data_IF_582599781228
#
_entry.id   IF_582599781228
#
_cell.length_a   1.000
_cell.length_b   1.000
_cell.length_c   1.000
_cell.angle_alpha   90.00
_cell.angle_beta   90.00
_cell.angle_gamma   90.00
#
_symmetry.space_group_name_H-M   'P 1'
#
loop_
_entity.id
_entity.type
_entity.pdbx_description
1 polymer ?
#
# COMPACT_ATOMS: atom_id res chain seq x y z
N UNK A 1 27.91 -36.11 -20.10
CA UNK A 1 28.66 -34.85 -19.42
C UNK A 1 28.56 -33.74 -20.25
N UNK A 2 27.49 -33.22 -20.14
CA UNK A 2 27.40 -31.60 -20.75
C UNK A 2 26.43 -30.84 -19.77
N UNK A 3 27.05 -30.03 -19.21
CA UNK A 3 26.61 -28.94 -18.20
C UNK A 3 26.19 -27.87 -18.69
N UNK A 4 24.71 -27.71 -18.69
CA UNK A 4 23.87 -26.55 -19.03
C UNK A 4 24.06 -25.59 -18.09
N UNK A 5 24.60 -24.23 -18.46
CA UNK A 5 24.43 -22.99 -17.63
C UNK A 5 23.40 -22.43 -17.60
N UNK A 6 22.74 -22.49 -16.39
CA UNK A 6 21.47 -21.23 -15.81
C UNK A 6 22.21 -19.89 -16.41
N UNK A 7 21.73 -19.09 -17.01
CA UNK A 7 22.06 -18.31 -16.68
C UNK A 7 21.19 -17.03 -16.03
N UNK A 8 21.25 -16.21 -15.30
CA UNK A 8 21.00 -15.28 -14.15
C UNK A 8 19.77 -14.32 -14.56
N UNK A 9 19.01 -14.14 -14.86
CA UNK A 9 18.54 -13.13 -15.50
C UNK A 9 18.11 -11.80 -14.55
N UNK A 10 19.04 -10.85 -14.26
CA UNK A 10 19.20 -9.79 -13.52
C UNK A 10 18.32 -8.44 -14.58
N UNK A 11 17.19 -7.93 -13.70
CA UNK A 11 16.22 -6.97 -14.13
C UNK A 11 17.13 -5.70 -14.34
N UNK A 12 17.62 -5.01 -15.11
CA UNK A 12 18.62 -3.63 -14.61
C UNK A 12 17.75 -2.49 -14.31
N UNK A 13 16.71 -2.77 -13.91
CA UNK A 13 15.76 -1.61 -12.72
C UNK A 13 15.89 -2.13 -11.25
N UNK A 14 16.50 -3.27 -10.60
CA UNK A 14 16.90 -3.64 -9.60
C UNK A 14 17.75 -2.92 -8.66
N UNK A 15 17.36 -1.42 -7.95
CA UNK A 15 18.58 -1.06 -7.24
C UNK A 15 17.62 -1.34 -5.66
N UNK A 16 18.43 -2.26 -5.06
CA UNK A 16 18.51 -2.45 -3.58
C UNK A 16 18.34 -1.07 -2.86
N UNK A 17 17.60 -0.71 -2.50
CA UNK A 17 17.42 0.33 -1.41
C UNK A 17 17.12 -0.59 -0.31
N UNK A 18 17.91 -0.73 0.34
CA UNK A 18 17.67 -1.07 2.20
C UNK A 18 17.61 0.31 3.14
N UNK A 19 16.40 0.53 3.07
CA UNK A 19 16.33 1.66 3.96
C UNK A 19 14.64 1.68 3.91
N UNK A 20 14.02 0.68 4.83
CA UNK A 20 12.87 0.73 4.98
C UNK A 20 12.78 1.51 6.82
N UNK A 21 12.72 2.74 6.85
CA UNK A 21 12.78 3.44 8.24
C UNK A 21 11.38 3.76 8.03
N UNK A 22 10.43 2.66 8.57
CA UNK A 22 9.07 2.92 9.11
C UNK A 22 9.37 3.04 10.86
N UNK A 23 9.93 4.12 11.26
CA UNK A 23 9.79 4.26 12.84
C UNK A 23 9.76 5.77 13.67
N UNK A 24 8.12 5.36 14.34
CA UNK A 24 7.96 6.97 14.95
C UNK A 24 8.63 6.54 16.08
N UNK A 25 9.51 7.37 16.73
CA UNK A 25 10.53 8.14 17.37
C UNK A 25 9.97 7.49 19.00
N UNK A 26 11.57 6.82 19.65
CA UNK A 26 11.61 6.91 21.22
C UNK A 26 12.48 6.02 21.54
N UNK A 27 13.68 6.81 21.99
CA UNK A 27 14.89 6.61 22.92
C UNK A 27 16.31 5.70 22.41
N UNK A 28 17.16 6.44 22.74
CA UNK A 28 18.49 6.14 22.29
C UNK A 28 19.13 4.54 23.17
N UNK A 29 19.81 4.12 22.59
CA UNK A 29 21.40 3.61 23.03
C UNK A 29 21.90 2.57 21.86
N UNK A 30 23.35 3.04 21.54
CA UNK A 30 24.92 2.29 21.33
C UNK A 30 24.69 1.36 20.85
N UNK A 31 25.02 0.71 19.29
CA UNK A 31 25.57 -0.04 18.51
C UNK A 31 26.40 -0.86 19.31
N UNK A 32 26.35 -1.81 19.71
CA UNK A 32 27.77 -3.21 19.81
C UNK A 32 26.96 -4.08 18.78
N UNK A 33 27.30 -4.68 17.79
CA UNK A 33 27.25 -5.93 16.98
C UNK A 33 27.60 -6.86 17.25
N UNK A 34 26.94 -7.87 17.81
CA UNK A 34 27.30 -9.54 18.73
C UNK A 34 26.24 -10.39 17.54
N UNK A 35 27.39 -11.37 16.58
CA UNK A 35 27.09 -12.41 15.96
C UNK A 35 26.41 -13.04 16.65
N UNK A 36 24.87 -13.43 17.07
CA UNK A 36 24.28 -14.88 17.06
C UNK A 36 23.87 -16.13 16.24
N UNK A 37 24.72 -17.04 15.92
CA UNK A 37 23.74 -18.37 15.64
C UNK A 37 22.80 -18.62 16.25
N UNK A 38 22.21 -18.77 15.62
CA UNK A 38 20.72 -19.72 16.03
C UNK A 38 20.47 -21.40 15.41
N UNK A 39 20.86 -21.83 16.21
CA UNK A 39 20.35 -23.07 16.06
C UNK A 39 18.56 -23.45 15.80
N UNK A 40 18.44 -23.59 14.65
CA UNK A 40 17.02 -24.06 14.58
C UNK A 40 16.63 -25.56 15.45
N UNK A 41 16.13 -25.56 16.52
CA UNK A 41 15.96 -26.51 16.69
C UNK A 41 13.82 -26.30 16.14
N UNK A 42 13.83 -27.72 15.19
CA UNK A 42 12.94 -27.94 14.95
C UNK A 42 11.71 -28.38 16.29
N UNK A 43 10.19 -27.97 16.09
CA UNK A 43 9.18 -28.11 16.47
C UNK A 43 8.22 -28.16 15.89
N UNK A 44 8.16 -28.78 14.51
CA UNK A 44 6.52 -29.19 13.89
C UNK A 44 5.29 -29.54 14.84
N UNK A 45 4.41 -28.63 14.50
CA UNK A 45 3.26 -29.38 15.28
C UNK A 45 2.30 -28.36 14.07
N UNK A 46 2.43 -29.30 13.15
CA UNK A 46 1.44 -28.82 11.81
C UNK A 46 -0.19 -29.00 12.34
N UNK A 47 -1.09 -28.10 12.74
CA UNK A 47 -2.47 -28.06 12.93
C UNK A 47 -2.94 -26.39 12.13
N UNK A 48 -3.39 -26.97 11.23
CA UNK A 48 -3.73 -26.02 10.27
C UNK A 48 -4.92 -26.10 10.22
N UNK A 49 -5.92 -24.52 10.40
CA UNK A 49 -7.42 -24.99 10.44
C UNK A 49 -7.49 -25.19 9.01
N UNK A 50 -8.38 -26.04 8.45
CA UNK A 50 -8.51 -26.00 7.00
C UNK A 50 -9.65 -25.34 6.74
N UNK A 51 -9.14 -23.74 6.25
CA UNK A 51 -9.71 -22.94 5.75
C UNK A 51 -9.92 -23.27 3.82
N UNK A 52 -9.56 -24.17 3.51
CA UNK A 52 -9.19 -24.66 2.27
C UNK A 52 -10.49 -25.11 1.06
N UNK A 53 -11.91 -25.10 2.42
CA UNK A 53 -12.90 -25.49 1.64
C UNK A 53 -13.46 -24.46 0.74
N UNK A 54 -13.12 -23.38 0.62
CA UNK A 54 -14.03 -22.32 0.03
C UNK A 54 -14.11 -22.92 -1.53
N UNK A 55 -14.28 -22.51 -2.17
CA UNK A 55 -14.53 -22.87 -3.52
C UNK A 55 -15.43 -20.97 -3.73
N UNK A 56 -14.40 -19.85 -4.43
CA UNK A 56 -14.98 -18.60 -4.71
C UNK A 56 -15.07 -18.69 -6.50
N UNK A 57 -16.38 -19.48 -6.57
CA UNK A 57 -16.77 -19.59 -8.19
C UNK A 57 -17.44 -18.35 -7.96
N UNK A 58 -16.92 -17.10 -8.91
CA UNK A 58 -17.46 -16.55 -9.78
C UNK A 58 -19.02 -15.23 -8.86
N UNK A 59 -18.95 -15.56 -7.70
CA UNK A 59 -19.88 -14.86 -7.08
C UNK A 59 -19.33 -13.47 -7.12
N UNK A 60 -20.65 -12.57 -7.18
CA UNK A 60 -20.30 -11.20 -7.07
C UNK A 60 -20.16 -11.05 -5.50
N UNK A 61 -19.23 -10.25 -4.78
CA UNK A 61 -18.82 -10.34 -3.71
C UNK A 61 -19.74 -9.13 -3.10
N UNK A 62 -19.64 -9.02 -1.64
CA UNK A 62 -20.30 -8.26 -0.77
C UNK A 62 -19.74 -7.30 0.03
N UNK A 63 -19.58 -6.18 -1.04
CA UNK A 63 -19.14 -4.75 -0.42
C UNK A 63 -19.57 -4.74 0.85
N UNK A 64 -19.03 -4.23 2.75
CA UNK A 64 -18.77 -4.19 2.89
C UNK A 64 -18.85 -2.73 3.81
N UNK A 65 -18.35 -1.84 2.42
CA UNK A 65 -18.39 -0.30 3.29
C UNK A 65 -19.60 0.52 3.98
N UNK A 66 -20.97 -0.20 2.87
CA UNK A 66 -22.00 0.75 3.19
C UNK A 66 -22.92 -0.31 4.04
N UNK A 67 -22.81 -1.45 4.72
CA UNK A 67 -23.31 -2.54 5.42
C UNK A 67 -23.86 -1.59 6.63
N UNK A 68 -24.48 -2.04 7.13
CA UNK A 68 -25.08 -1.71 8.78
C UNK A 68 -25.48 -2.87 9.69
N UNK A 69 -24.95 -2.79 11.00
CA UNK A 69 -25.25 -3.56 11.62
C UNK A 69 -26.56 -2.85 12.53
N UNK A 70 -27.86 -3.78 12.60
CA UNK A 70 -28.86 -3.19 13.16
C UNK A 70 -29.18 -3.55 14.39
N UNK A 71 -29.36 -2.27 15.00
CA UNK A 71 -29.44 -2.33 16.77
C UNK A 71 -30.44 -3.33 17.03
N UNK A 72 -30.22 -4.18 18.44
CA UNK A 72 -31.58 -5.08 19.08
C UNK A 72 -33.03 -4.11 19.00
N UNK A 73 -33.77 -4.66 18.64
CA UNK A 73 -35.75 -3.85 18.83
C UNK A 73 -35.76 -4.68 19.72
N UNK A 74 -36.85 -3.86 20.15
CA UNK A 74 -37.93 -3.99 21.48
C UNK A 74 -38.92 -5.04 21.80
N UNK A 75 -38.79 -5.69 22.63
CA UNK A 75 -39.66 -6.78 22.88
C UNK A 75 -40.62 -7.31 22.15
N UNK A 76 -40.38 -8.32 21.25
CA UNK A 76 -41.19 -8.77 20.69
C UNK A 76 -40.93 -8.87 19.10
N UNK A 77 -39.99 -8.06 18.52
CA UNK A 77 -39.28 -8.25 17.00
C UNK A 77 -38.43 -9.27 17.00
N UNK A 78 -38.75 -10.29 16.20
CA UNK A 78 -37.71 -11.32 15.97
C UNK A 78 -36.15 -11.01 15.24
N UNK A 79 -35.37 -11.02 15.67
CA UNK A 79 -33.84 -10.92 14.41
C UNK A 79 -34.40 -12.04 13.44
N UNK A 80 -34.44 -11.34 12.20
CA UNK A 80 -34.31 -12.38 10.55
C UNK A 80 -32.95 -12.69 10.37
N UNK A 81 -33.19 -13.96 9.88
CA UNK A 81 -32.12 -14.90 9.41
C UNK A 81 -32.33 -15.16 8.15
N UNK A 82 -31.22 -15.30 7.32
CA UNK A 82 -30.91 -16.11 6.25
C UNK A 82 -31.35 -17.67 6.34
N UNK A 83 -31.80 -18.05 5.08
CA UNK A 83 -32.05 -19.96 5.07
C UNK A 83 -31.25 -19.60 3.88
N UNK A 84 -30.65 -20.60 4.10
CA UNK A 84 -29.32 -21.05 2.59
C UNK A 84 -30.34 -21.87 1.80
N UNK A 85 -31.13 -22.34 2.24
CA UNK A 85 -31.87 -23.71 1.12
C UNK A 85 -33.39 -22.46 0.20
N UNK A 86 -34.22 -22.19 0.71
CA UNK A 86 -35.29 -21.21 0.03
C UNK A 86 -34.44 -19.85 0.08
N UNK A 87 -33.66 -19.36 0.61
CA UNK A 87 -33.17 -18.07 0.10
C UNK A 87 -33.79 -17.11 1.11
N UNK A 88 -34.83 -17.01 1.44
CA UNK A 88 -35.49 -15.95 2.54
C UNK A 88 -35.17 -15.54 3.76
N UNK A 89 -35.60 -14.84 4.24
CA UNK A 89 -35.23 -14.27 5.31
C UNK A 89 -36.48 -14.68 6.45
N UNK A 90 -36.19 -15.34 7.49
CA UNK A 90 -36.98 -16.20 8.48
C UNK A 90 -36.75 -15.24 9.78
N UNK A 91 -38.09 -15.44 10.38
CA UNK A 91 -37.61 -14.72 12.39
C UNK A 91 -37.74 -16.16 13.13
N UNK A 92 -38.45 -16.95 13.04
CA UNK A 92 -38.82 -18.11 13.34
C UNK A 92 -37.90 -19.35 12.68
N UNK A 93 -36.28 -19.18 12.82
CA UNK A 93 -35.56 -20.06 11.67
C UNK A 93 -35.99 -21.67 12.34
N UNK A 94 -35.40 -22.07 13.07
CA UNK A 94 -35.77 -23.78 14.10
C UNK A 94 -37.19 -24.25 13.06
N UNK A 95 -38.31 -23.70 13.41
CA UNK A 95 -39.53 -23.90 13.41
C UNK A 95 -39.73 -24.08 11.58
N UNK A 96 -38.97 -22.92 10.87
CA UNK A 96 -38.98 -22.98 9.30
C UNK A 96 -38.24 -24.06 8.82
N UNK A 97 -37.08 -24.62 9.50
CA UNK A 97 -36.37 -25.42 9.12
C UNK A 97 -37.29 -27.19 8.88
N UNK A 98 -37.66 -26.96 10.15
CA UNK A 98 -39.29 -28.20 10.23
C UNK A 98 -39.55 -28.22 9.19
N UNK A 99 -40.60 -27.06 9.27
CA UNK A 99 -41.92 -27.45 8.45
C UNK A 99 -41.57 -27.25 6.69
N UNK A 100 -40.33 -26.25 6.39
CA UNK A 100 -40.03 -25.95 5.18
C UNK A 100 -38.77 -26.90 4.38
N UNK A 101 -38.17 -27.67 5.33
CA UNK A 101 -36.54 -28.02 4.88
C UNK A 101 -36.55 -29.52 6.00
N UNK A 102 -37.61 -30.54 6.26
CA UNK A 102 -37.95 -31.48 6.63
C UNK A 102 -36.95 -32.47 6.44
N UNK A 103 -36.80 -32.39 4.77
CA UNK A 103 -35.74 -33.59 3.68
C UNK A 103 -34.32 -32.97 3.95
N UNK A 104 -33.71 -32.10 4.19
CA UNK A 104 -32.67 -32.02 4.54
C UNK A 104 -31.74 -32.42 5.47
N UNK A 105 -30.03 -32.99 4.63
CA UNK A 105 -29.66 -34.26 6.00
C UNK A 105 -29.46 -33.54 7.37
N UNK A 106 -28.52 -32.55 7.46
CA UNK A 106 -28.83 -31.66 8.63
C UNK A 106 -29.89 -31.25 9.60
N UNK A 107 -31.04 -31.17 8.71
CA UNK A 107 -32.31 -30.78 9.25
C UNK A 107 -32.96 -32.34 10.15
N UNK A 108 -33.01 -33.25 9.72
CA UNK A 108 -32.92 -34.66 9.68
C UNK A 108 -32.78 -34.84 10.90
N UNK A 109 -31.30 -34.82 11.13
CA UNK A 109 -30.84 -35.05 11.93
C UNK A 109 -31.18 -34.48 13.61
N UNK A 110 -31.53 -33.41 13.30
CA UNK A 110 -31.62 -32.35 14.59
C UNK A 110 -33.50 -32.25 15.06
N UNK A 111 -33.86 -33.15 14.09
CA UNK A 111 -35.55 -33.22 14.03
C UNK A 111 -35.68 -34.02 15.11
N UNK A 112 -34.50 -35.41 14.71
CA UNK A 112 -34.55 -36.84 15.54
C UNK A 112 -34.28 -36.14 17.10
N UNK A 113 -33.97 -35.22 17.71
CA UNK A 113 -33.79 -34.94 18.89
C UNK A 113 -34.28 -33.93 19.57
N UNK A 114 -34.64 -34.56 20.63
CA UNK A 114 -35.80 -33.95 21.50
C UNK A 114 -35.34 -32.35 21.57
N UNK A 115 -36.67 -31.64 22.13
CA UNK A 115 -36.34 -30.19 21.84
C UNK A 115 -35.74 -29.59 23.50
N UNK A 116 -34.58 -28.69 23.28
CA UNK A 116 -33.63 -28.67 24.79
C UNK A 116 -32.35 -28.74 24.84
N UNK A 117 -32.44 -30.30 23.86
CA UNK A 117 -30.93 -31.14 23.97
C UNK A 117 -29.65 -30.04 23.22
N UNK A 118 -28.57 -30.10 23.90
CA UNK A 118 -27.83 -29.92 23.87
C UNK A 118 -27.03 -29.43 22.00
N UNK A 119 -26.82 -30.79 21.66
CA UNK A 119 -26.57 -30.74 20.33
C UNK A 119 -27.69 -30.87 18.96
N UNK A 120 -28.81 -30.59 19.44
CA UNK A 120 -29.89 -29.91 18.84
C UNK A 120 -29.70 -28.59 18.74
N UNK A 121 -29.58 -27.81 19.56
CA UNK A 121 -29.14 -26.61 19.66
C UNK A 121 -27.78 -26.03 19.00
N UNK A 122 -26.86 -27.07 18.54
CA UNK A 122 -25.72 -26.65 18.16
C UNK A 122 -25.80 -27.15 16.42
N UNK A 123 -26.54 -28.17 15.97
CA UNK A 123 -26.96 -28.31 14.96
C UNK A 123 -27.48 -27.14 14.13
N UNK A 124 -28.52 -26.67 14.68
CA UNK A 124 -29.45 -25.38 14.75
C UNK A 124 -28.42 -24.38 14.39
N UNK A 125 -27.85 -23.96 15.17
CA UNK A 125 -26.87 -22.94 15.22
C UNK A 125 -25.57 -22.88 14.13
N UNK A 126 -25.13 -24.20 14.01
CA UNK A 126 -24.37 -24.07 12.65
C UNK A 126 -24.64 -23.52 11.18
N UNK A 127 -26.39 -24.20 10.99
CA UNK A 127 -27.17 -24.24 9.87
C UNK A 127 -27.50 -22.75 9.81
N UNK A 128 -27.97 -22.06 11.17
CA UNK A 128 -28.01 -20.55 11.19
C UNK A 128 -26.53 -19.86 10.70
N UNK A 129 -25.47 -19.88 11.39
CA UNK A 129 -24.41 -19.05 10.90
C UNK A 129 -24.05 -19.36 9.92
N UNK A 130 -23.89 -20.85 9.41
CA UNK A 130 -23.52 -20.75 7.71
C UNK A 130 -24.53 -20.30 7.05
N UNK A 131 -25.81 -20.07 7.21
CA UNK A 131 -26.42 -19.58 6.25
C UNK A 131 -26.43 -18.01 6.32
N UNK A 132 -26.42 -17.36 7.41
CA UNK A 132 -26.05 -15.73 7.61
C UNK A 132 -24.28 -15.38 7.10
N UNK A 133 -23.84 -16.15 7.02
CA UNK A 133 -22.55 -16.29 6.43
C UNK A 133 -22.70 -15.81 5.05
N UNK A 134 -23.71 -17.16 4.60
CA UNK A 134 -23.96 -16.38 3.03
C UNK A 134 -24.52 -15.15 2.27
N UNK A 135 -25.78 -14.94 2.65
CA UNK A 135 -26.04 -13.91 2.80
C UNK A 135 -25.03 -12.42 3.40
N UNK A 136 -23.94 -12.59 4.78
CA UNK A 136 -23.31 -11.90 4.67
C UNK A 136 -22.17 -11.08 3.74
N UNK A 137 -21.77 -12.16 2.55
CA UNK A 137 -21.00 -12.47 1.99
C UNK A 137 -20.93 -12.52 0.40
N UNK A 138 -22.02 -12.42 0.04
CA UNK A 138 -23.12 -12.71 -1.55
C UNK A 138 -23.80 -11.11 -1.74
N UNK A 139 -23.24 -10.79 -2.15
CA UNK A 139 -24.29 -8.88 -3.29
C UNK A 139 -25.10 -9.44 -3.36
N UNK A 140 -25.55 -10.99 -4.37
CA UNK A 140 -26.65 -11.09 -4.64
C UNK A 140 -28.40 -11.33 -3.50
N UNK A 141 -27.39 -11.27 -2.50
CA UNK A 141 -28.34 -11.89 -1.27
C UNK A 141 -28.49 -10.46 -0.81
N UNK A 142 -27.62 -9.66 -0.44
CA UNK A 142 -27.36 -9.14 1.04
C UNK A 142 -28.56 -7.49 0.67
N UNK A 143 -28.98 -7.48 1.50
CA UNK A 143 -29.87 -5.92 0.99
C UNK A 143 -29.41 -4.64 1.50
N UNK A 144 -28.14 -4.93 2.26
CA UNK A 144 -27.53 -3.62 3.14
C UNK A 144 -27.17 -3.77 4.50
N UNK A 145 -28.10 -4.97 5.34
CA UNK A 145 -27.47 -5.23 6.46
C UNK A 145 -26.22 -6.20 7.00
N UNK A 146 -25.78 -6.53 7.44
CA UNK A 146 -24.85 -7.43 8.60
C UNK A 146 -25.47 -8.77 9.15
N UNK A 147 -25.83 -9.45 9.11
CA UNK A 147 -26.11 -10.23 9.70
C UNK A 147 -25.08 -10.77 11.00
N UNK A 148 -25.19 -10.45 12.49
CA UNK A 148 -24.09 -10.82 13.20
C UNK A 148 -24.86 -11.66 14.64
N UNK A 149 -23.82 -12.44 14.85
CA UNK A 149 -24.79 -13.30 16.08
C UNK A 149 -25.08 -12.67 17.09
N UNK A 150 -24.59 -11.65 17.96
CA UNK A 150 -25.58 -10.60 18.76
C UNK A 150 -25.53 -9.27 17.95
N UNK A 151 -26.51 -8.71 18.08
CA UNK A 151 -26.92 -7.06 17.64
C UNK A 151 -26.27 -6.24 18.76
N UNK A 152 -26.06 -4.90 18.74
CA UNK A 152 -25.92 -4.06 19.22
C UNK A 152 -26.79 -3.49 19.95
N UNK A 153 -26.41 -2.95 21.29
CA UNK A 153 -28.16 -3.02 22.29
C UNK A 153 -28.74 -1.27 21.64
N UNK A 154 -26.92 -0.46 21.74
CA UNK A 154 -27.83 1.32 22.38
C UNK A 154 -27.96 1.79 20.49
N UNK A 155 -27.04 1.59 19.19
CA UNK A 155 -27.63 1.80 17.88
C UNK A 155 -27.06 0.98 17.33
N UNK A 156 -27.33 1.21 15.90
CA UNK A 156 -26.99 0.72 14.13
C UNK A 156 -25.17 1.08 15.02
N UNK A 157 -24.46 0.42 13.93
CA UNK A 157 -23.03 -0.16 13.75
C UNK A 157 -23.05 -0.20 12.65
N UNK A 158 -21.82 0.36 11.98
CA UNK A 158 -21.12 0.10 10.89
C UNK A 158 -20.67 -1.48 10.57
N UNK A 159 -20.24 -2.05 9.74
CA UNK A 159 -20.68 -3.82 9.58
C UNK A 159 -18.32 -3.42 9.48
N UNK A 160 -17.87 -2.56 9.83
CA UNK A 160 -16.61 -2.37 9.92
C UNK A 160 -15.89 -2.70 11.24
N UNK A 161 -17.04 -2.55 12.07
CA UNK A 161 -16.64 -3.37 13.80
C UNK A 161 -16.76 -4.46 13.99
N UNK A 162 -16.93 -5.20 12.87
CA UNK A 162 -17.20 -6.61 12.73
C UNK A 162 -16.42 -7.81 11.97
N UNK A 163 -16.34 -8.66 12.68
CA UNK A 163 -15.27 -9.46 11.42
C UNK A 163 -16.24 -11.30 11.83
N UNK A 164 -15.90 -12.27 10.74
CA UNK A 164 -16.29 -13.44 11.09
C UNK A 164 -15.31 -14.38 11.68
N UNK A 165 -15.77 -15.52 12.65
CA UNK A 165 -15.22 -16.22 13.08
C UNK A 165 -14.28 -17.42 11.94
N UNK A 166 -13.23 -17.38 11.93
CA UNK A 166 -13.01 -18.73 10.71
C UNK A 166 -13.30 -19.94 11.19
N UNK A 167 -13.66 -20.60 12.33
CA UNK A 167 -14.61 -21.76 12.69
C UNK A 167 -15.34 -21.82 11.99
N UNK A 168 -16.38 -20.77 12.95
CA UNK A 168 -18.12 -21.02 12.39
C UNK A 168 -18.53 -19.99 11.88
N UNK A 169 -17.73 -19.14 11.27
CA UNK A 169 -18.90 -18.10 9.84
C UNK A 169 -19.52 -17.36 10.85
N UNK A 170 -20.14 -17.32 11.98
CA UNK A 170 -20.45 -16.22 12.92
C UNK A 170 -19.51 -15.09 13.17
N UNK A 171 -20.88 -13.73 12.42
CA UNK A 171 -20.31 -12.43 12.82
C UNK A 171 -20.06 -11.82 13.73
N UNK A 172 -18.94 -11.45 14.34
CA UNK A 172 -18.89 -11.06 15.88
C UNK A 172 -17.86 -9.77 15.86
N UNK A 173 -18.10 -8.33 16.76
CA UNK A 173 -17.68 -7.39 17.17
C UNK A 173 -15.84 -8.10 17.02
N UNK A 174 -15.32 -6.60 16.65
CA UNK A 174 -13.77 -7.46 16.41
C UNK A 174 -12.76 -7.48 18.23
N UNK A 175 -13.97 -7.09 18.70
CA UNK A 175 -13.53 -7.25 20.25
C UNK A 175 -13.24 -8.07 20.56
N UNK A 176 -14.82 -9.08 20.26
CA UNK A 176 -15.55 -9.96 21.06
C UNK A 176 -14.57 -11.18 20.03
N UNK A 177 -14.74 -11.43 19.28
CA UNK A 177 -14.06 -12.45 18.16
C UNK A 177 -13.26 -13.34 18.58
N UNK A 178 -12.41 -13.20 19.65
CA UNK A 178 -10.86 -13.63 19.94
C UNK A 178 -11.33 -14.50 20.96
N UNK A 179 -12.46 -14.39 22.03
CA UNK A 179 -12.60 -14.36 23.15
C UNK A 179 -13.73 -15.80 22.69
N UNK A 180 -14.70 -15.98 21.46
CA UNK A 180 -15.14 -16.68 20.81
C UNK A 180 -14.55 -17.23 20.13
N UNK A 181 -13.57 -17.12 19.84
CA UNK A 181 -12.74 -18.04 18.86
C UNK A 181 -11.65 -18.76 19.90
N UNK A 182 -11.30 -18.46 20.61
CA UNK A 182 -11.05 -19.74 22.01
C UNK A 182 -11.84 -20.50 22.62
N UNK A 183 -13.26 -20.36 23.01
CA UNK A 183 -13.99 -21.23 23.33
C UNK A 183 -14.17 -22.22 21.73
N UNK A 184 -14.83 -21.15 20.60
CA UNK A 184 -15.57 -22.10 19.45
C UNK A 184 -14.18 -22.90 18.88
N UNK A 185 -12.99 -22.64 19.11
CA UNK A 185 -11.80 -23.65 18.57
C UNK A 185 -11.35 -24.43 19.41
N UNK A 186 -11.76 -24.52 20.54
CA UNK A 186 -10.67 -24.88 22.14
C UNK A 186 -9.35 -24.73 21.60
N UNK A 187 -8.63 -23.89 21.14
CA UNK A 187 -7.79 -23.35 21.43
C UNK A 187 -7.57 -21.84 20.93
N UNK A 188 -6.54 -20.53 21.76
CA UNK A 188 -6.25 -19.23 21.21
C UNK A 188 -4.87 -19.54 20.20
N UNK A 189 -5.46 -18.77 19.15
CA UNK A 189 -4.14 -18.36 18.29
C UNK A 189 -4.11 -16.38 18.08
N UNK A 190 -4.48 -15.95 19.15
CA UNK A 190 -4.38 -14.55 19.50
C UNK A 190 -4.72 -13.62 18.25
N UNK A 191 -4.05 -12.60 18.21
CA UNK A 191 -4.35 -11.18 17.05
C UNK A 191 -4.36 -11.80 15.49
N UNK A 192 -4.12 -13.50 15.23
CA UNK A 192 -4.11 -14.37 13.91
C UNK A 192 -5.83 -14.86 13.67
N UNK A 193 -6.49 -14.48 14.45
CA UNK A 193 -8.26 -14.32 14.54
C UNK A 193 -8.60 -13.60 13.55
N UNK A 194 -8.13 -12.79 13.39
CA UNK A 194 -8.63 -11.65 12.50
C UNK A 194 -8.03 -11.68 11.17
N UNK A 195 -7.05 -12.33 11.25
CA UNK A 195 -6.01 -12.92 9.64
C UNK A 195 -6.87 -14.04 9.06
N UNK A 196 -7.28 -15.04 10.00
CA UNK A 196 -8.04 -15.80 9.36
C UNK A 196 -9.47 -15.60 9.13
N UNK A 197 -9.75 -15.09 9.71
CA UNK A 197 -11.28 -14.32 9.02
C UNK A 197 -11.36 -13.51 8.06
N UNK A 198 -10.67 -12.47 7.67
CA UNK A 198 -10.55 -11.65 6.52
C UNK A 198 -10.62 -13.05 5.58
N UNK A 199 -9.37 -13.83 5.21
CA UNK A 199 -9.03 -15.22 4.78
C UNK A 199 -10.87 -15.61 4.39
N UNK A 200 -11.34 -16.25 5.20
CA UNK A 200 -12.72 -17.21 5.13
C UNK A 200 -13.50 -15.94 4.90
N UNK A 201 -14.04 -14.91 4.74
CA UNK A 201 -14.48 -13.70 4.50
C UNK A 201 -14.71 -13.44 2.90
N UNK A 202 -13.10 -13.68 2.34
CA UNK A 202 -12.87 -12.96 1.26
C UNK A 202 -13.33 -11.68 0.14
N UNK A 203 -13.48 -10.59 1.22
CA UNK A 203 -13.50 -9.24 0.66
C UNK A 203 -13.33 -8.79 -0.01
N UNK A 204 -12.89 -9.12 -1.16
CA UNK A 204 -12.24 -8.94 -2.55
C UNK A 204 -12.91 -8.49 -4.03
N UNK A 205 -12.08 -7.71 -4.78
CA UNK A 205 -12.96 -7.63 -6.20
C UNK A 205 -13.11 -9.25 -6.89
N UNK A 206 -13.92 -9.13 -7.68
CA UNK A 206 -14.27 -10.93 -8.22
C UNK A 206 -13.49 -11.39 -8.63
N UNK A 207 -12.53 -10.92 -9.84
CA UNK A 207 -11.52 -10.76 -10.86
C UNK A 207 -10.28 -11.46 -10.08
N UNK A 208 -9.81 -10.84 -8.70
CA UNK A 208 -8.71 -11.73 -7.35
C UNK A 208 -8.49 -12.59 -7.52
N UNK A 209 -7.65 -13.20 -7.80
CA UNK A 209 -7.32 -14.86 -7.87
C UNK A 209 -6.99 -15.01 -6.46
N UNK A 210 -6.60 -16.56 -6.36
CA UNK A 210 -6.67 -17.13 -5.11
C UNK A 210 -5.20 -16.44 -3.64
N UNK A 211 -4.27 -16.66 -4.51
CA UNK A 211 -3.17 -16.11 -4.15
C UNK A 211 -3.31 -14.64 -3.42
N UNK A 212 -4.31 -13.79 -4.23
CA UNK A 212 -4.51 -12.07 -3.51
C UNK A 212 -5.14 -12.13 -2.34
N UNK A 213 -6.39 -13.37 -2.74
CA UNK A 213 -7.93 -13.33 -2.22
C UNK A 213 -7.03 -14.47 -0.22
N UNK A 214 -6.28 -15.58 -0.50
CA UNK A 214 -5.85 -16.00 0.64
C UNK A 214 -4.80 -15.67 1.56
N UNK A 215 -3.83 -15.21 0.60
CA UNK A 215 -2.25 -14.74 1.22
C UNK A 215 -1.90 -13.51 1.26
N UNK A 216 -2.39 -12.88 -0.03
CA UNK A 216 -1.57 -11.37 0.09
C UNK A 216 -3.06 -10.55 1.29
N UNK A 217 -4.07 -10.07 0.72
CA UNK A 217 -4.88 -9.27 1.02
C UNK A 217 -5.04 -9.68 2.38
N UNK A 218 -5.70 -10.91 3.24
CA UNK A 218 -5.79 -11.06 4.15
C UNK A 218 -4.53 -10.56 5.08
N UNK A 219 -3.70 -10.35 5.45
CA UNK A 219 -2.27 -9.75 6.04
C UNK A 219 -2.41 -8.29 5.76
N UNK A 220 -2.32 -7.72 4.70
CA UNK A 220 -2.64 -6.40 4.86
C UNK A 220 -3.40 -5.70 6.46
N UNK A 221 -3.46 -4.60 6.52
CA UNK A 221 -3.88 -3.72 7.71
C UNK A 221 -5.20 -3.27 7.08
N UNK A 222 -6.15 -3.91 8.30
CA UNK A 222 -7.64 -3.26 7.82
C UNK A 222 -7.64 -1.25 8.28
N UNK A 223 -7.01 -1.13 7.05
CA UNK A 223 -7.50 0.44 7.07
C UNK A 223 -7.54 0.72 5.70
N UNK A 224 -7.69 2.26 5.96
CA UNK A 224 -8.51 2.92 4.68
C UNK A 224 -7.66 3.03 3.17
N UNK A 225 -6.68 2.63 3.29
CA UNK A 225 -5.39 2.50 2.46
C UNK A 225 -5.85 0.95 1.64
N UNK A 226 -6.06 0.18 2.76
CA UNK A 226 -6.07 -1.17 2.21
C UNK A 226 -7.48 -1.63 1.51
N UNK A 227 -8.81 -0.61 2.22
CA UNK A 227 -10.06 -0.75 2.04
C UNK A 227 -10.48 -0.40 0.32
N UNK A 228 -9.86 0.94 -0.04
CA UNK A 228 -10.00 1.98 -1.18
C UNK A 228 -9.70 1.52 -2.76
N UNK A 229 -8.91 0.26 -2.46
CA UNK A 229 -8.11 -0.66 -3.44
C UNK A 229 -8.87 -1.53 -3.30
N UNK A 230 -9.51 -2.61 -2.61
CA UNK A 230 -10.06 -4.07 -2.34
C UNK A 230 -11.00 -4.40 -3.11
N UNK A 231 -11.70 -3.56 -4.16
CA UNK A 231 -12.54 -3.77 -4.86
C UNK A 231 -12.68 -2.67 -6.43
N UNK A 232 -11.36 -2.11 -6.30
CA UNK A 232 -10.59 -1.50 -7.60
C UNK A 232 -10.23 -2.25 -8.85
N UNK A 233 -10.67 -2.60 -9.82
CA UNK A 233 -10.85 -3.59 -11.27
C UNK A 233 -9.10 -3.66 -11.18
N UNK A 234 -8.70 -2.38 -11.73
CA UNK A 234 -7.21 -2.44 -12.13
C UNK A 234 -6.11 -2.58 -11.06
N UNK A 235 -6.20 -2.02 -10.14
CA UNK A 235 -5.24 -2.70 -8.76
C UNK A 235 -5.30 -4.12 -8.70
N UNK A 236 -6.36 -4.53 -8.59
CA UNK A 236 -6.14 -6.21 -8.61
C UNK A 236 -5.88 -6.99 -9.42
N UNK A 237 -5.99 -6.13 -11.05
CA UNK A 237 -5.52 -7.23 -12.13
C UNK A 237 -4.19 -7.22 -12.17
N UNK A 238 -3.56 -5.89 -11.62
CA UNK A 238 -2.15 -5.46 -11.52
C UNK A 238 -1.69 -6.49 -10.55
N UNK A 239 -2.08 -6.46 -9.28
CA UNK A 239 -1.87 -7.05 -8.20
C UNK A 239 -1.75 -8.89 -8.62
N UNK A 240 -2.52 -9.24 -9.49
CA UNK A 240 -2.86 -10.38 -10.37
C UNK A 240 -1.23 -10.71 -10.93
N UNK A 241 -1.13 -9.40 -11.71
CA UNK A 241 0.16 -10.12 -12.61
C UNK A 241 1.83 -10.06 -11.74
N UNK A 242 1.48 -9.18 -10.64
CA UNK A 242 2.52 -9.00 -9.72
C UNK A 242 3.06 -10.77 -8.78
N UNK A 243 1.68 -11.45 -8.23
CA UNK A 243 1.59 -12.72 -7.92
C UNK A 243 1.95 -13.89 -9.01
N UNK A 244 1.40 -13.76 -10.01
CA UNK A 244 2.34 -14.85 -11.38
C UNK A 244 3.56 -14.49 -11.42
N UNK A 245 4.47 -12.95 -11.66
CA UNK A 245 5.26 -13.19 -11.91
C UNK A 245 6.64 -13.63 -10.24
N UNK A 246 5.85 -12.92 -9.33
CA UNK A 246 6.38 -13.15 -7.82
C UNK A 246 6.23 -14.34 -6.99
N UNK A 247 6.01 -15.43 -7.45
CA UNK A 247 5.98 -16.66 -6.67
C UNK A 247 6.36 -17.19 -5.30
N UNK A 248 7.28 -16.61 -5.14
CA UNK A 248 8.22 -17.34 -4.15
C UNK A 248 7.55 -16.19 -2.92
N UNK A 249 7.56 -16.55 -0.98
CA UNK A 249 6.65 -15.71 -0.24
C UNK A 249 7.68 -14.80 0.10
N UNK A 250 8.58 -14.98 -0.33
CA UNK A 250 9.87 -13.47 0.33
C UNK A 250 9.16 -12.50 -0.78
N UNK A 251 8.69 -12.61 -1.77
CA UNK A 251 8.09 -11.31 -2.27
C UNK A 251 6.83 -10.95 -2.06
N UNK A 252 6.67 -11.51 -1.38
CA UNK A 252 4.84 -11.10 -0.65
C UNK A 252 4.64 -9.72 0.31
N UNK A 253 5.36 -9.57 0.72
CA UNK A 253 5.95 -7.90 1.39
C UNK A 253 5.89 -6.87 0.36
N UNK A 254 7.02 -6.89 -0.85
CA UNK A 254 7.03 -6.44 -1.49
C UNK A 254 5.99 -6.18 -2.54
N UNK A 255 5.02 -6.91 -2.68
CA UNK A 255 3.35 -6.96 -3.72
C UNK A 255 2.64 -6.18 -2.38
N UNK A 256 2.55 -6.34 -0.94
CA UNK A 256 1.57 -5.64 -0.26
C UNK A 256 2.57 -4.56 0.02
N UNK A 257 3.65 -3.57 0.22
CA UNK A 257 4.26 -2.29 0.07
C UNK A 257 3.55 -1.38 -1.31
N UNK A 258 3.41 -2.20 -2.42
CA UNK A 258 3.38 -1.66 -3.44
C UNK A 258 1.73 -1.25 -3.60
N UNK A 259 0.89 -2.47 -3.07
CA UNK A 259 -0.55 -2.18 -3.53
C UNK A 259 -1.25 -0.91 -2.05
N UNK A 260 -0.17 -1.03 -0.92
CA UNK A 260 -0.75 0.16 0.15
C UNK A 260 0.06 1.78 -0.28
N UNK A 261 1.03 1.81 -1.21
CA UNK A 261 1.56 3.35 -2.03
C UNK A 261 -0.07 3.06 -3.35
N UNK A 262 -0.43 2.08 -3.70
CA UNK A 262 -1.05 2.91 -4.60
C UNK A 262 -2.22 2.67 -3.92
N UNK A 263 -2.91 2.21 -3.09
CA UNK A 263 -4.36 2.79 -1.74
C UNK A 263 -3.41 4.28 -0.94
N UNK A 264 -2.61 4.63 -0.77
CA UNK A 264 -2.40 6.19 -0.43
C UNK A 264 -2.59 6.86 -1.71
N UNK A 265 -1.95 6.52 -2.46
CA UNK A 265 -2.18 7.30 -4.08
C UNK A 265 -3.44 7.83 -4.28
N UNK A 266 -3.97 6.24 -4.30
CA UNK A 266 -5.91 6.60 -4.72
C UNK A 266 -6.35 7.73 -3.71
N UNK A 267 -5.87 7.46 -2.25
CA UNK A 267 -7.02 8.66 -1.37
C UNK A 267 -6.41 10.00 -1.49
N UNK A 268 -5.26 9.87 -1.91
CA UNK A 268 -4.46 11.46 -1.75
C UNK A 268 -4.99 12.12 -2.68
N UNK A 269 -5.41 11.16 -4.48
CA UNK A 269 -5.88 11.69 -5.69
C UNK A 269 -7.28 12.51 -5.17
N UNK A 270 -8.37 11.64 -4.44
CA UNK A 270 -9.13 11.99 -4.46
C UNK A 270 -9.73 13.06 -3.53
N UNK A 271 -8.50 14.03 -2.56
CA UNK A 271 -8.34 14.63 -2.01
C UNK A 271 -8.68 16.45 -3.22
N UNK A 272 -8.14 15.89 -3.94
CA UNK A 272 -7.94 17.47 -5.23
C UNK A 272 -8.90 16.79 -6.39
N UNK A 273 -9.03 15.81 -6.14
CA UNK A 273 -9.79 15.68 -7.47
C UNK A 273 -10.93 14.18 -6.55
N UNK A 274 -12.82 14.81 -6.40
CA UNK A 274 -13.37 14.34 -5.95
C UNK A 274 -14.58 13.17 -7.22
N UNK A 275 -13.92 13.47 -8.17
CA UNK A 275 -15.27 12.56 -9.39
C UNK A 275 -13.96 11.62 -9.63
N UNK A 276 -12.79 11.37 -9.39
CA UNK A 276 -11.98 10.26 -8.95
C UNK A 276 -12.65 8.90 -8.22
N UNK A 277 -13.34 7.54 -8.47
CA UNK A 277 -13.64 7.06 -8.12
C UNK A 277 -12.43 5.58 -7.96
N UNK A 278 -12.22 5.62 -8.80
CA UNK A 278 -11.15 4.35 -9.31
C UNK A 278 -9.52 4.36 -9.50
N UNK A 279 -9.09 3.91 -9.97
CA UNK A 279 -7.75 3.42 -10.64
C UNK A 279 -7.52 4.39 -12.39
N UNK A 280 -9.15 3.51 -12.65
CA UNK A 280 -9.29 3.37 -14.19
C UNK A 280 -9.66 5.26 -14.54
N UNK A 281 -10.30 5.55 -13.59
CA UNK A 281 -10.93 7.16 -13.80
C UNK A 281 -9.85 8.04 -13.60
N UNK A 282 -8.77 7.62 -13.05
CA UNK A 282 -7.47 8.83 -13.05
C UNK A 282 -7.13 8.69 -14.57
N UNK A 283 -7.06 7.51 -15.51
CA UNK A 283 -6.70 7.63 -17.14
C UNK A 283 -7.40 8.88 -17.99
N UNK A 284 -7.82 9.64 -17.24
CA UNK A 284 -8.82 10.94 -18.22
C UNK A 284 -7.67 11.96 -18.35
N UNK A 285 -7.34 12.34 -19.31
CA UNK A 285 -6.50 13.16 -19.50
C UNK A 285 -6.16 14.72 -18.46
N UNK A 286 -7.10 15.10 -18.43
CA UNK A 286 -8.01 16.21 -17.76
C UNK A 286 -7.33 16.11 -16.06
N UNK A 287 -7.36 14.58 -15.88
CA UNK A 287 -7.31 14.62 -14.28
C UNK A 287 -5.42 14.89 -14.40
N UNK A 288 -5.09 14.65 -15.26
CA UNK A 288 -3.17 14.71 -14.73
C UNK A 288 -2.97 15.41 -13.88
N UNK A 289 -2.88 17.08 -13.91
CA UNK A 289 -2.46 17.51 -13.18
C UNK A 289 -3.24 16.95 -11.50
N UNK A 290 -4.07 16.24 -11.33
CA UNK A 290 -4.73 15.74 -9.60
C UNK A 290 -3.67 14.95 -9.71
N UNK A 291 -3.32 14.35 -10.04
CA UNK A 291 -2.17 13.08 -10.30
C UNK A 291 -0.72 13.93 -10.15
N UNK A 292 -0.47 14.68 -10.27
CA UNK A 292 0.83 15.66 -10.08
C UNK A 292 0.52 15.85 -8.75
N UNK A 293 -0.10 16.85 -8.39
CA UNK A 293 -0.63 16.66 -7.22
C UNK A 293 -0.54 15.73 -6.24
N UNK A 294 -1.60 15.04 -6.31
CA UNK A 294 -1.52 13.73 -5.36
C UNK A 294 0.08 13.03 -5.40
N UNK A 295 1.17 12.88 -6.27
CA UNK A 295 2.16 12.33 -6.42
C UNK A 295 2.86 13.22 -5.21
N UNK A 296 2.81 14.60 -5.30
CA UNK A 296 3.81 15.40 -4.71
C UNK A 296 3.37 15.66 -3.01
N UNK A 297 1.65 15.17 -2.89
CA UNK A 297 0.99 15.25 -1.47
C UNK A 297 2.01 13.88 -0.86
N UNK A 298 1.69 12.75 -1.43
CA UNK A 298 2.30 11.21 -1.48
C UNK A 298 3.47 11.63 -0.89
N UNK A 299 4.62 12.12 -1.64
CA UNK A 299 6.22 12.23 -1.50
C UNK A 299 6.57 13.26 -0.30
N UNK A 300 5.52 13.77 0.21
CA UNK A 300 5.66 15.01 1.25
C UNK A 300 6.57 15.92 0.40
N UNK A 301 6.29 16.50 -0.41
CA UNK A 301 6.70 17.45 -0.99
C UNK A 301 6.79 19.03 -0.74
N UNK A 302 8.13 19.57 -0.61
CA UNK A 302 7.87 20.62 0.48
C UNK A 302 8.16 22.16 -0.51
N UNK A 303 7.10 22.84 -0.52
CA UNK A 303 7.35 24.12 -1.61
C UNK A 303 8.82 24.84 -1.31
N UNK A 304 8.74 25.34 -0.31
CA UNK A 304 9.76 26.19 0.21
C UNK A 304 11.17 25.29 0.24
N UNK A 305 11.37 24.13 0.62
CA UNK A 305 13.01 24.15 -0.03
C UNK A 305 13.04 23.06 -1.51
N UNK A 306 11.79 23.60 -2.13
CA UNK A 306 11.81 22.17 -3.34
C UNK A 306 11.92 20.84 -2.97
N UNK A 307 11.77 20.41 -2.55
CA UNK A 307 12.19 19.00 -1.92
C UNK A 307 11.41 17.82 -1.79
N UNK A 308 11.42 16.63 -1.75
CA UNK A 308 10.55 15.69 -1.16
C UNK A 308 11.32 14.81 -0.10
N UNK A 309 9.95 14.84 0.94
CA UNK A 309 11.13 13.57 2.15
C UNK A 309 10.64 12.35 1.95
N UNK A 310 10.44 11.63 0.82
CA UNK A 310 10.47 10.49 0.32
C UNK A 310 10.78 10.79 -1.54
N UNK A 311 11.62 11.28 -1.90
CA UNK A 311 12.08 10.64 -3.24
C UNK A 311 11.13 9.76 -3.87
N UNK A 312 12.35 8.86 -3.54
CA UNK A 312 11.47 7.43 -4.25
C UNK A 312 10.52 6.82 -4.19
N UNK A 313 9.70 7.81 -3.57
CA UNK A 313 8.38 7.39 -3.74
C UNK A 313 7.65 8.10 -4.88
N UNK A 314 8.32 9.44 -5.20
CA UNK A 314 7.77 10.45 -6.44
C UNK A 314 8.03 9.74 -7.49
N UNK A 315 9.14 8.98 -7.82
CA UNK A 315 9.93 8.28 -8.98
C UNK A 315 8.99 6.74 -9.15
N UNK A 316 8.71 6.37 -8.03
CA UNK A 316 8.03 5.32 -8.22
C UNK A 316 6.60 5.03 -8.47
N UNK A 317 5.77 5.92 -7.64
CA UNK A 317 4.70 6.20 -8.25
C UNK A 317 4.59 6.69 -10.18
N UNK A 318 5.49 7.19 -10.44
CA UNK A 318 5.57 7.48 -11.84
C UNK A 318 5.39 6.39 -12.94
N UNK A 319 6.65 5.21 -12.36
CA UNK A 319 6.40 3.95 -12.92
C UNK A 319 5.58 3.27 -12.61
N UNK A 320 4.53 2.58 -11.55
CA UNK A 320 3.85 2.52 -11.20
C UNK A 320 2.30 2.88 -12.26
N UNK A 321 2.32 4.30 -12.12
CA UNK A 321 0.85 4.63 -12.96
C UNK A 321 1.05 4.63 -14.31
N UNK A 322 2.37 4.43 -15.10
CA UNK A 322 2.89 3.87 -16.31
C UNK A 322 2.58 2.40 -16.62
N UNK A 323 3.08 1.58 -15.55
CA UNK A 323 2.36 0.12 -15.52
C UNK A 323 0.69 -0.45 -15.83
N UNK A 324 0.20 0.45 -14.83
CA UNK A 324 -1.42 0.36 -14.63
C UNK A 324 -2.50 0.84 -15.79
N UNK A 325 -0.92 2.21 -16.20
CA UNK A 325 -1.95 2.56 -17.48
C UNK A 325 -1.86 1.42 -18.87
N UNK A 326 -0.49 0.86 -19.06
CA UNK A 326 0.12 0.17 -20.35
C UNK A 326 -1.15 -1.14 -19.92
N UNK A 327 -1.34 -2.01 -18.28
CA UNK A 327 -2.17 -2.57 -18.37
C UNK A 327 -3.71 -2.55 -18.51
N UNK A 328 -4.09 -1.28 -18.52
CA UNK A 328 -5.72 -0.76 -18.68
C UNK A 328 -5.83 -0.72 -20.49
N UNK A 329 -5.08 -0.09 -20.77
CA UNK A 329 -4.61 -0.45 -22.42
C UNK A 329 -5.55 -1.39 -23.07
N UNK A 330 -4.53 -2.25 -22.35
CA UNK A 330 -4.89 -3.87 -22.35
C UNK A 330 -5.47 -4.28 -22.62
N UNK A 331 -6.58 -4.07 -21.71
CA UNK A 331 -7.94 -4.67 -21.04
C UNK A 331 -9.04 -3.51 -22.04
N UNK A 332 -8.81 -2.07 -22.13
CA UNK A 332 -9.78 -1.86 -23.17
C UNK A 332 -9.73 -2.18 -24.77
N UNK A 333 -8.34 -2.42 -24.78
CA UNK A 333 -8.08 -3.37 -26.49
C UNK A 333 -9.10 -4.81 -26.52
N UNK A 334 -8.96 -5.15 -25.26
CA UNK A 334 -9.53 -6.86 -25.11
C UNK A 334 -11.46 -6.30 -25.14
N UNK A 335 -11.62 -5.17 -24.58
CA UNK A 335 -13.26 -4.88 -24.53
C UNK A 335 -13.57 -4.36 -25.81
N UNK A 336 -12.61 -4.00 -26.68
CA UNK A 336 -13.13 -2.92 -28.29
C UNK A 336 -14.01 -1.56 -27.45
N UNK A 337 -13.19 -0.96 -26.41
CA UNK A 337 -13.83 0.62 -25.65
C UNK A 337 -12.68 0.90 -26.35
N UNK A 338 -12.44 2.05 -27.66
CA UNK A 338 -11.80 2.77 -28.53
C UNK A 338 -11.57 4.03 -27.72
N UNK A 339 -12.62 4.23 -27.07
CA UNK A 339 -12.74 5.97 -26.42
C UNK A 339 -11.86 5.67 -25.13
N UNK A 340 -12.35 4.96 -24.69
CA UNK A 340 -11.35 5.00 -23.45
C UNK A 340 -9.83 4.44 -23.63
N UNK A 341 -9.91 3.63 -24.29
CA UNK A 341 -8.34 4.00 -25.18
C UNK A 341 -7.84 4.73 -25.44
N UNK A 342 -8.52 5.68 -25.76
CA UNK A 342 -7.75 7.16 -26.85
C UNK A 342 -7.61 7.69 -25.64
N UNK A 343 -7.96 7.95 -24.15
CA UNK A 343 -8.17 8.74 -23.11
C UNK A 343 -6.86 8.14 -22.06
N UNK A 344 -6.76 6.78 -22.18
CA UNK A 344 -5.57 5.73 -21.73
C UNK A 344 -4.30 6.84 -22.38
N UNK A 345 -4.07 6.41 -23.41
CA UNK A 345 -3.40 6.54 -24.43
C UNK A 345 -3.24 7.94 -24.36
N UNK A 346 -3.74 9.25 -24.57
CA UNK A 346 -3.00 10.61 -24.25
C UNK A 346 -2.36 11.05 -22.87
N UNK A 347 -3.63 10.09 -21.29
CA UNK A 347 -2.46 10.47 -20.08
C UNK A 347 -1.12 9.77 -20.29
N UNK A 348 -1.00 8.25 -21.09
CA UNK A 348 0.38 7.90 -20.80
C UNK A 348 1.09 9.03 -21.49
N UNK A 349 0.91 9.25 -22.86
CA UNK A 349 1.88 10.63 -23.88
C UNK A 349 1.79 11.82 -22.13
N UNK A 350 1.25 12.56 -21.83
CA UNK A 350 1.45 13.25 -21.13
C UNK A 350 2.10 12.83 -19.55
N UNK A 351 1.94 11.75 -18.89
CA UNK A 351 2.57 11.00 -18.33
C UNK A 351 4.58 10.93 -18.36
N UNK A 352 4.82 11.09 -19.83
CA UNK A 352 5.77 10.44 -20.21
C UNK A 352 6.50 11.45 -20.56
N UNK A 353 6.08 12.85 -21.43
CA UNK A 353 6.42 14.40 -21.76
C UNK A 353 6.78 14.90 -20.59
N UNK A 354 5.63 14.90 -19.53
CA UNK A 354 5.70 15.98 -17.86
C UNK A 354 6.13 15.25 -16.86
N UNK A 355 5.82 13.83 -16.47
CA UNK A 355 6.38 13.49 -15.42
C UNK A 355 7.88 13.49 -14.90
N UNK A 356 8.55 13.47 -16.00
CA UNK A 356 9.99 13.27 -15.96
C UNK A 356 11.01 14.75 -15.35
N UNK A 357 10.01 15.72 -16.08
CA UNK A 357 11.03 17.28 -15.77
C UNK A 357 10.21 17.37 -14.40
N UNK A 358 8.88 17.60 -14.48
CA UNK A 358 8.12 17.81 -13.00
C UNK A 358 8.36 17.25 -11.74
N UNK A 359 8.47 15.66 -12.10
CA UNK A 359 8.95 14.97 -10.27
C UNK A 359 10.16 14.94 -10.26
N UNK A 360 10.52 13.66 -11.30
CA UNK A 360 11.69 12.56 -11.18
C UNK A 360 12.95 13.56 -11.14
N UNK A 361 13.17 14.88 -12.10
CA UNK A 361 14.12 15.91 -11.87
C UNK A 361 14.37 15.98 -10.21
N UNK A 362 13.42 16.70 -9.46
CA UNK A 362 13.23 16.81 -8.87
C UNK A 362 13.33 15.82 -7.44
N UNK A 363 13.20 14.91 -7.56
CA UNK A 363 13.48 13.47 -7.01
C UNK A 363 14.55 13.11 -6.81
N UNK A 364 15.53 13.22 -7.83
CA UNK A 364 16.89 12.84 -7.82
C UNK A 364 17.72 13.95 -7.42
N UNK A 365 17.23 15.36 -7.59
CA UNK A 365 18.55 16.50 -7.10
C UNK A 365 18.05 16.12 -5.15
N UNK A 366 16.94 15.73 -5.31
CA UNK A 366 16.85 15.40 -3.33
C UNK A 366 17.31 14.61 -2.97
N UNK A 367 17.55 13.12 -3.83
CA UNK A 367 18.21 12.09 -3.32
C UNK A 367 19.49 12.43 -3.37
N UNK A 368 20.15 13.22 -4.15
CA UNK A 368 21.34 13.63 -4.49
C UNK A 368 21.82 14.58 -3.00
N UNK A 369 20.97 15.75 -2.98
CA UNK A 369 21.33 16.41 -1.60
C UNK A 369 21.33 15.55 0.06
N UNK A 370 20.39 14.99 0.10
CA UNK A 370 19.92 13.98 1.05
C UNK A 370 21.08 12.77 1.36
N UNK A 371 21.58 12.19 -0.15
CA UNK A 371 22.90 11.84 0.22
C UNK A 371 24.52 12.39 0.54
N UNK A 372 24.47 13.93 -0.01
CA UNK A 372 25.52 14.43 0.25
C UNK A 372 25.56 14.75 2.01
N UNK A 373 24.45 15.26 2.63
CA UNK A 373 24.30 15.89 3.68
C UNK A 373 24.48 14.32 4.79
N UNK A 374 23.77 13.38 4.39
CA UNK A 374 24.05 12.45 5.66
C UNK A 374 25.89 12.04 5.57
N UNK A 375 26.42 11.56 4.76
CA UNK A 375 27.98 11.24 4.23
C UNK A 375 28.72 12.59 5.00
N UNK A 376 28.29 14.00 4.85
CA UNK A 376 29.17 15.42 5.63
C UNK A 376 28.77 15.01 7.29
N UNK A 377 27.61 14.52 7.53
CA UNK A 377 27.68 14.70 8.63
C UNK A 377 28.22 12.86 9.96
N UNK A 378 28.62 12.46 8.29
CA UNK A 378 29.20 11.25 9.05
C UNK A 378 31.04 11.97 9.23
N UNK A 379 31.21 12.26 7.92
CA UNK A 379 32.59 12.81 8.29
C UNK A 379 32.88 13.21 8.94
N UNK A 380 31.79 14.73 9.76
CA UNK A 380 32.18 15.43 10.64
C UNK A 380 32.58 14.86 12.12
N UNK A 381 31.66 13.73 12.32
CA UNK A 381 31.88 13.04 13.35
C UNK A 381 32.69 11.65 13.80
N UNK A 382 33.49 11.13 12.55
CA UNK A 382 34.30 10.45 12.38
C UNK A 382 34.83 10.33 11.32
N UNK A 383 36.03 10.64 10.80
CA UNK A 383 36.90 10.14 9.65
C UNK A 383 37.05 8.96 9.17
N UNK A 384 36.88 8.81 8.19
CA UNK A 384 36.52 7.52 7.00
C UNK A 384 36.97 8.02 5.69
N UNK A 385 38.13 7.24 5.25
CA UNK A 385 38.63 7.73 3.75
C UNK A 385 37.29 7.48 2.87
N UNK A 386 36.33 5.98 3.11
CA UNK A 386 35.71 5.78 2.09
C UNK A 386 34.48 6.49 1.92
N UNK A 387 34.07 7.36 3.29
CA UNK A 387 32.72 8.01 3.74
C UNK A 387 33.26 9.44 2.71
N UNK A 388 35.02 9.67 2.87
CA UNK A 388 35.19 10.80 2.26
C UNK A 388 35.16 11.25 0.84
N UNK A 389 35.51 9.59 0.58
CA UNK A 389 35.64 9.71 -1.34
C UNK A 389 34.04 9.33 -1.89
N UNK A 390 33.27 8.77 -0.83
CA UNK A 390 32.01 8.91 -1.29
C UNK A 390 31.53 10.28 -1.23
N UNK A 391 31.30 11.29 -0.14
CA UNK A 391 31.07 12.44 -0.38
C UNK A 391 31.38 13.21 -1.87
N UNK A 392 32.69 13.31 -2.25
CA UNK A 392 33.42 14.05 -2.88
C UNK A 392 32.41 13.32 -4.14
N UNK A 393 32.40 11.88 -4.57
CA UNK A 393 31.78 11.60 -5.69
C UNK A 393 30.68 12.39 -5.87
N UNK A 394 29.30 12.00 -4.62
CA UNK A 394 28.64 12.91 -4.59
C UNK A 394 28.55 14.16 -4.81
N UNK A 395 29.37 15.19 -4.38
CA UNK A 395 29.31 16.16 -4.24
C UNK A 395 29.77 16.83 -5.89
N UNK A 396 30.82 16.00 -6.73
CA UNK A 396 30.84 16.02 -8.10
C UNK A 396 29.49 16.06 -8.91
N UNK A 397 28.65 14.77 -8.77
CA UNK A 397 27.35 14.82 -9.49
C UNK A 397 26.68 15.90 -9.08
N UNK A 398 26.38 16.49 -7.81
CA UNK A 398 25.59 17.71 -7.52
C UNK A 398 25.79 18.64 -8.66
N UNK A 399 27.20 18.85 -8.10
CA UNK A 399 27.88 20.00 -9.11
C UNK A 399 27.42 20.01 -10.86
N UNK A 400 27.76 18.61 -11.61
CA UNK A 400 27.54 18.36 -12.45
C UNK A 400 25.54 18.65 -13.00
N UNK A 401 24.85 17.91 -12.09
CA UNK A 401 23.90 18.51 -12.43
C UNK A 401 22.87 19.69 -12.34
N UNK A 402 23.18 20.54 -11.21
CA UNK A 402 22.67 21.54 -10.96
C UNK A 402 24.09 22.75 -12.31
N UNK A 403 24.71 22.16 -12.20
CA UNK A 403 25.44 23.46 -13.02
C UNK A 403 25.16 23.09 -15.11
N UNK A 404 24.43 22.10 -14.80
CA UNK A 404 24.18 21.32 -16.74
C UNK A 404 25.88 20.95 -17.19
N UNK A 405 26.73 20.66 -16.62
CA UNK A 405 28.50 21.46 -16.89
C UNK A 405 28.54 20.08 -17.45
N UNK A 406 28.78 19.54 -18.22
CA UNK A 406 29.90 17.59 -18.44
C UNK A 406 31.20 17.62 -17.58
N UNK A 407 31.73 16.59 -17.50
CA UNK A 407 32.82 16.72 -16.31
C UNK A 407 33.58 17.00 -16.74
N UNK A 408 34.53 17.22 -18.19
CA UNK A 408 35.72 17.58 -18.48
C UNK A 408 35.52 19.27 -18.32
N UNK A 409 34.38 20.28 -18.09
CA UNK A 409 34.11 21.50 -17.70
C UNK A 409 34.42 21.99 -15.80
N UNK A 410 34.08 20.77 -15.56
CA UNK A 410 34.53 21.06 -13.96
C UNK A 410 35.70 20.55 -13.71
N UNK A 411 35.88 19.98 -14.34
CA UNK A 411 37.68 19.58 -13.77
C UNK A 411 38.69 20.48 -14.03
N UNK A 412 38.23 21.47 -14.86
CA UNK A 412 38.61 22.96 -15.02
C UNK A 412 38.60 23.73 -14.24
N UNK A 413 37.73 23.49 -13.07
CA UNK A 413 37.18 24.53 -12.12
C UNK A 413 38.75 24.67 -11.08
N UNK A 414 39.10 25.83 -10.76
CA UNK A 414 40.50 25.88 -10.21
C UNK A 414 40.02 26.16 -8.42
N UNK A 415 40.67 26.38 -7.84
CA UNK A 415 40.38 27.27 -6.29
C UNK A 415 40.24 28.76 -6.39
N UNK A 416 41.25 28.72 -7.08
CA UNK A 416 41.26 30.64 -7.86
C UNK A 416 40.06 31.19 -8.03
N UNK A 417 38.79 30.07 -9.06
CA UNK A 417 37.62 30.25 -9.42
C UNK A 417 36.53 30.05 -8.25
N UNK A 418 36.84 29.23 -6.98
CA UNK A 418 36.51 29.05 -6.36
C UNK A 418 36.33 30.78 -5.37
N UNK A 419 37.55 31.06 -4.85
CA UNK A 419 37.97 32.23 -4.20
C UNK A 419 37.59 33.58 -5.12
N UNK A 420 37.24 33.24 -6.19
CA UNK A 420 37.38 34.61 -7.35
C UNK A 420 35.39 34.63 -7.34
N UNK A 421 34.72 33.86 -7.43
CA UNK A 421 33.29 33.98 -7.42
C UNK A 421 32.10 35.25 -7.42
N UNK A 422 31.65 35.93 -8.67
CA UNK A 422 30.83 37.34 -8.37
C UNK A 422 29.77 36.59 -8.53
N UNK A 423 28.97 37.21 -7.43
CA UNK A 423 27.59 37.32 -7.14
C UNK A 423 27.01 37.48 -8.46
N UNK A 424 25.89 37.39 -9.08
CA UNK A 424 25.48 37.97 -10.29
C UNK A 424 23.96 38.61 -9.41
N UNK A 425 24.69 40.13 -8.99
CA UNK A 425 23.64 40.83 -8.32
C UNK A 425 22.96 42.62 -9.52
N UNK A 426 22.67 43.13 -9.24
CA UNK A 426 22.37 44.22 -9.93
C UNK A 426 23.32 45.35 -10.61
N UNK A 427 24.50 45.09 -9.79
CA UNK A 427 25.69 45.80 -10.46
C UNK A 427 27.40 45.28 -10.86
N UNK A 428 26.93 43.65 -10.80
CA UNK A 428 27.83 42.98 -11.17
C UNK A 428 27.56 41.90 -13.02
N UNK A 429 26.49 41.58 -12.92
CA UNK A 429 25.90 41.74 -14.12
C UNK A 429 24.26 41.79 -14.53
N UNK A 430 24.56 43.27 -14.88
CA UNK A 430 23.01 43.82 -15.28
C UNK A 430 22.38 43.36 -16.28
N UNK A 431 22.14 42.75 -17.08
CA UNK A 431 21.61 42.15 -18.33
C UNK A 431 21.04 40.62 -18.10
N UNK A 432 21.94 40.20 -16.81
CA UNK A 432 21.67 38.89 -16.61
C UNK A 432 20.52 38.88 -15.36
N UNK A 433 20.60 40.19 -14.32
CA UNK A 433 20.11 40.32 -13.56
C UNK A 433 18.64 40.92 -13.82
N UNK A 434 18.44 41.74 -15.13
CA UNK A 434 17.27 42.28 -15.76
C UNK A 434 16.32 41.45 -16.34
N UNK A 435 17.26 40.16 -16.89
CA UNK A 435 16.51 39.22 -17.76
C UNK A 435 15.89 38.15 -16.92
N UNK A 436 15.64 38.21 -15.14
CA UNK A 436 15.26 37.32 -14.62
C UNK A 436 13.59 37.84 -14.31
N UNK A 437 12.87 36.62 -14.11
CA UNK A 437 11.61 36.83 -13.53
C UNK A 437 11.44 37.88 -12.12
N UNK A 438 10.71 37.92 -11.33
CA UNK A 438 10.17 38.50 -10.09
C UNK A 438 10.43 37.20 -9.19
N UNK A 439 10.15 36.22 -9.27
CA UNK A 439 10.41 35.20 -8.65
C UNK A 439 11.88 34.93 -8.44
N UNK A 440 12.70 34.79 -9.68
CA UNK A 440 13.94 34.75 -10.28
C UNK A 440 14.81 35.76 -9.03
N UNK A 441 14.06 36.66 -8.93
CA UNK A 441 15.11 37.57 -8.27
C UNK A 441 15.13 37.77 -6.55
N UNK A 442 13.48 37.14 -6.38
CA UNK A 442 13.14 36.68 -4.92
C UNK A 442 13.81 35.36 -4.89
N UNK A 443 14.13 34.51 -5.41
CA UNK A 443 14.61 33.21 -4.89
C UNK A 443 16.19 33.50 -4.93
N UNK A 444 16.96 34.57 -5.66
CA UNK A 444 18.16 34.99 -5.64
C UNK A 444 18.72 35.50 -4.16
N UNK A 445 17.60 36.54 -3.33
CA UNK A 445 17.99 37.26 -2.07
C UNK A 445 18.04 36.20 -1.24
N UNK A 446 17.67 34.77 -1.18
CA UNK A 446 17.46 33.50 -0.52
C UNK A 446 18.97 33.14 -0.59
N UNK A 447 18.65 32.86 -2.04
CA UNK A 447 20.33 31.95 -2.42
C UNK A 447 21.54 32.90 -2.67
N UNK A 448 21.70 33.87 -2.31
CA UNK A 448 22.73 34.55 -1.91
C UNK A 448 23.95 33.80 -1.07
N UNK A 449 23.41 32.44 -0.67
CA UNK A 449 23.72 31.46 0.30
C UNK A 449 24.12 29.72 -0.25
N UNK A 450 23.45 29.94 -1.51
CA UNK A 450 23.44 28.89 -2.26
C UNK A 450 23.79 28.56 -3.82
N UNK A 451 24.23 29.78 -4.10
CA UNK A 451 24.81 29.25 -5.52
C UNK A 451 26.29 28.75 -5.65
N UNK A 452 26.22 27.62 -6.09
CA UNK A 452 27.76 26.98 -6.92
C UNK A 452 28.88 26.65 -5.51
N UNK A 453 29.14 27.56 -4.92
CA UNK A 453 30.40 27.80 -3.66
C UNK A 453 29.98 27.96 -2.13
N UNK A 454 28.31 28.40 -1.72
CA UNK A 454 28.16 27.93 -0.61
C UNK A 454 28.31 26.70 -0.34
N UNK A 455 27.93 25.47 -1.05
CA UNK A 455 28.09 24.53 -1.14
C UNK A 455 29.57 23.65 -0.52
N UNK A 456 30.91 24.93 -1.32
CA UNK A 456 31.99 24.47 -1.07
C UNK A 456 32.60 25.12 0.10
N UNK A 457 31.64 26.54 0.44
CA UNK A 457 32.20 27.08 1.49
C UNK A 457 32.30 26.27 2.49
N UNK A 458 31.43 26.00 3.28
CA UNK A 458 31.29 24.82 4.74
C UNK A 458 31.55 23.66 4.26
N UNK A 459 32.50 23.66 3.37
CA UNK A 459 32.85 21.85 3.06
C UNK A 459 34.41 21.65 2.84
N UNK A 460 34.66 22.31 1.86
CA UNK A 460 36.18 22.81 1.44
C UNK A 460 37.17 23.34 2.32
N UNK A 461 36.69 24.27 3.47
CA UNK A 461 37.28 24.94 4.44
C UNK A 461 37.72 23.66 5.19
N UNK A 462 37.08 22.42 5.75
CA UNK A 462 37.99 21.54 6.66
C UNK A 462 38.75 20.47 5.50
N UNK A 463 38.50 20.57 4.35
CA UNK A 463 39.86 19.80 3.65
C UNK A 463 40.67 20.31 3.22
N UNK A 464 40.26 22.08 3.56
CA UNK A 464 41.87 22.99 3.25
C UNK A 464 42.40 23.24 4.60
N UNK A 465 41.69 23.11 5.64
CA UNK A 465 42.30 23.83 6.85
C UNK A 465 42.35 22.39 7.86
N UNK A 466 42.40 21.07 7.19
CA UNK A 466 42.78 19.75 7.62
C UNK A 466 44.53 20.11 7.42
N UNK A 467 45.18 21.01 7.50
CA UNK A 467 47.13 20.62 7.65
C UNK A 467 47.48 18.88 7.45
N UNK A 468 47.68 19.13 5.78
CA UNK A 468 49.05 18.42 5.58
C UNK A 468 49.97 19.49 6.03
N UNK A 469 50.13 19.57 7.53
CA UNK A 469 51.56 19.94 7.82
C UNK A 469 51.89 18.81 9.33
N UNK A 470 51.98 17.96 9.23
CA UNK A 470 52.76 17.48 9.36
C UNK A 470 53.54 15.76 8.82
#
# INVERSE_FOLDING_TARGET
GVHENSEDYNDPDYVVSSNSDDSDNESNASIVSRSFITHEKSNTSKSSLDTSKHTYEGKATCDDTNLIVSKSEKKGANKKYFCMYCKKLQTKFARHLETVHKNEKEVKKFILLPKGNLERKAIIDSIRKESNFIYNTSSQFNTGDLIVSRRPSKANKPATDFTCCPKCKGYFTKNNVRHHFQICNQRSIGKKVLMLGRKVQARIHSKASDVLRKVIFPILREDDVSRVIRYDELVILHANKLCRKFRNQRHHDMIRAELRLLGRFLISIKKFNQSITDFASIYQPRHYDSCILATKDVAQFDPDSNTFKTPSVATRLGTLLKKLGDLLETEYIKRDDNESLRNVQNFLKLLVEDYGTTINKTAEETITQNKRNILYNDLIKTYNYNTWLNLLKVTLTSLQVFNRKRAGEIEKVVIEDYKCYKSVGEHTDPEVYHSLSKAGKESRKSQSWQTLWGMIRVYINHIIDSQFLN
#
